data_IF_203008153116
#
_entry.id   IF_203008153116
#
_cell.length_a   1.000
_cell.length_b   1.000
_cell.length_c   1.000
_cell.angle_alpha   90.00
_cell.angle_beta   90.00
_cell.angle_gamma   90.00
#
_symmetry.space_group_name_H-M   'P 1'
#
loop_
_entity.id
_entity.type
_entity.pdbx_description
1 polymer ?
#
# COMPACT_ATOMS: atom_id res chain seq x y z
N UNK A 1 8.20 -18.10 -0.97
CA UNK A 1 7.69 -18.87 -0.26
C UNK A 1 7.55 -20.45 -0.64
N UNK A 2 7.53 -20.96 -1.63
CA UNK A 2 7.49 -22.50 -1.24
C UNK A 2 8.88 -23.03 -1.62
N UNK A 3 9.62 -22.19 -2.42
CA UNK A 3 10.95 -22.93 -2.11
C UNK A 3 11.83 -22.92 -0.92
N UNK A 4 11.36 -22.12 -0.01
CA UNK A 4 11.76 -22.00 1.03
C UNK A 4 11.56 -23.09 2.11
N UNK A 5 10.38 -23.21 1.86
CA UNK A 5 9.20 -23.64 2.90
C UNK A 5 9.84 -25.30 2.42
N UNK A 6 9.60 -26.00 1.50
CA UNK A 6 10.34 -27.63 0.55
C UNK A 6 11.68 -27.43 1.17
N UNK A 7 12.58 -26.30 0.77
CA UNK A 7 14.21 -26.48 1.09
C UNK A 7 14.52 -26.33 2.76
N UNK A 8 13.65 -25.99 3.55
CA UNK A 8 13.54 -26.09 5.18
C UNK A 8 12.50 -27.31 5.65
N UNK A 9 12.15 -28.62 5.26
CA UNK A 9 11.64 -29.69 5.42
C UNK A 9 10.51 -30.11 5.20
N UNK A 10 10.07 -28.92 5.09
CA UNK A 10 8.28 -29.04 4.86
C UNK A 10 7.89 -29.97 3.55
N UNK A 11 7.27 -30.83 3.76
CA UNK A 11 6.38 -32.43 2.46
C UNK A 11 5.34 -31.77 2.19
N UNK A 12 5.35 -30.40 1.10
CA UNK A 12 4.47 -29.72 0.41
C UNK A 12 4.72 -30.02 -1.01
N UNK A 13 3.65 -29.99 -2.01
CA UNK A 13 3.11 -30.61 -2.68
C UNK A 13 2.95 -29.03 -3.83
N UNK A 14 3.28 -28.56 -4.88
CA UNK A 14 3.32 -27.11 -5.61
C UNK A 14 1.54 -27.22 -5.78
N UNK A 15 0.98 -28.19 -6.37
CA UNK A 15 -0.15 -27.57 -6.80
C UNK A 15 -1.70 -27.80 -5.62
N UNK A 16 -1.80 -28.30 -4.42
CA UNK A 16 -2.06 -28.17 -3.14
C UNK A 16 -1.98 -26.53 -2.52
N UNK A 17 -0.52 -26.38 -2.34
CA UNK A 17 -0.14 -25.25 -1.75
C UNK A 17 -0.39 -23.59 -2.41
N UNK A 18 -0.20 -23.97 -3.80
CA UNK A 18 -0.66 -23.05 -4.86
C UNK A 18 -1.98 -22.65 -4.62
N UNK A 19 -3.46 -23.45 -4.60
CA UNK A 19 -4.27 -23.67 -4.68
C UNK A 19 -4.92 -23.17 -3.39
N UNK A 20 -4.72 -23.82 -2.68
CA UNK A 20 -5.18 -22.85 -1.02
C UNK A 20 -4.69 -21.89 -0.93
N UNK A 21 -3.47 -21.78 -1.29
CA UNK A 21 -2.76 -19.73 -1.06
C UNK A 21 -3.85 -19.47 -1.86
N UNK A 22 -3.89 -19.61 -3.04
CA UNK A 22 -5.29 -18.56 -4.17
C UNK A 22 -6.35 -18.74 -3.74
N UNK A 23 -7.14 -19.74 -3.48
CA UNK A 23 -8.36 -19.65 -2.20
C UNK A 23 -8.52 -18.76 -1.10
N UNK A 24 -7.57 -18.75 -0.11
CA UNK A 24 -7.05 -17.60 0.85
C UNK A 24 -7.15 -16.45 0.57
N UNK A 25 -6.36 -16.25 -0.50
CA UNK A 25 -6.13 -14.79 -1.16
C UNK A 25 -7.33 -14.19 -1.38
N UNK A 26 -8.08 -14.95 -2.72
CA UNK A 26 -9.14 -14.18 -3.01
C UNK A 26 -10.41 -14.63 -1.64
N UNK A 27 -10.68 -15.11 -1.06
CA UNK A 27 -11.66 -14.89 0.50
C UNK A 27 -11.18 -13.91 1.36
N UNK A 28 -9.46 -13.42 1.40
CA UNK A 28 -9.29 -12.46 2.41
C UNK A 28 -9.41 -10.99 1.45
N UNK A 29 -9.37 -11.36 -0.03
CA UNK A 29 -9.93 -10.08 -0.83
C UNK A 29 -11.23 -9.50 -1.02
N UNK A 30 -12.47 -10.65 -1.11
CA UNK A 30 -13.86 -10.48 -0.89
C UNK A 30 -13.94 -9.46 0.72
N UNK A 31 -13.77 -10.31 1.65
CA UNK A 31 -13.39 -9.82 2.75
C UNK A 31 -13.11 -8.52 3.50
N UNK A 32 -11.83 -8.15 2.81
CA UNK A 32 -11.49 -6.83 3.00
C UNK A 32 -12.76 -5.72 1.66
N UNK A 33 -13.22 -6.24 0.79
CA UNK A 33 -13.81 -5.35 0.11
C UNK A 33 -15.49 -5.58 0.51
N UNK A 34 -15.85 -6.16 1.79
CA UNK A 34 -16.95 -5.88 2.32
C UNK A 34 -16.94 -5.72 3.77
N UNK A 35 -15.35 -5.15 4.42
CA UNK A 35 -14.90 -5.31 5.55
C UNK A 35 -14.44 -3.89 5.57
N UNK A 36 -13.57 -3.54 4.48
CA UNK A 36 -12.81 -2.78 4.70
C UNK A 36 -11.49 -3.08 5.09
N UNK A 37 -11.27 -4.14 6.05
CA UNK A 37 -9.87 -4.46 6.79
C UNK A 37 -9.13 -4.90 6.12
N UNK A 38 -7.59 -4.86 6.47
CA UNK A 38 -6.91 -5.22 6.06
C UNK A 38 -6.41 -6.44 6.37
N UNK A 39 -5.70 -7.69 6.04
CA UNK A 39 -5.97 -9.43 6.71
C UNK A 39 -4.16 -9.16 6.34
N UNK A 40 -3.40 -9.84 7.34
CA UNK A 40 -2.06 -9.25 7.34
C UNK A 40 -1.45 -10.65 6.22
N UNK A 41 -0.48 -10.70 5.52
CA UNK A 41 -0.12 -11.53 4.58
C UNK A 41 0.69 -12.87 5.23
N UNK A 42 0.89 -12.86 6.75
CA UNK A 42 1.31 -13.89 7.60
C UNK A 42 0.35 -14.85 7.78
N UNK A 43 -1.17 -13.98 8.50
CA UNK A 43 -1.90 -14.84 8.15
C UNK A 43 -2.53 -15.72 6.96
N UNK A 44 -2.50 -15.42 5.86
CA UNK A 44 -2.70 -15.71 4.55
C UNK A 44 -1.61 -17.43 4.17
N UNK A 45 -0.60 -17.16 4.91
CA UNK A 45 0.37 -18.49 5.09
C UNK A 45 0.12 -19.41 5.53
N UNK A 46 0.04 -18.77 6.91
CA UNK A 46 -0.29 -19.97 8.46
C UNK A 46 -1.46 -20.51 8.10
N UNK A 47 -2.94 -19.80 7.18
CA UNK A 47 -4.13 -20.55 6.72
C UNK A 47 -3.65 -21.29 5.76
N UNK A 48 -2.85 -20.80 4.71
CA UNK A 48 -2.31 -21.92 4.02
C UNK A 48 -1.84 -23.41 4.45
N UNK A 49 -0.97 -23.08 5.04
CA UNK A 49 0.04 -24.61 5.57
C UNK A 49 -1.24 -25.06 6.44
N UNK A 50 -2.14 -24.71 7.18
CA UNK A 50 -3.40 -24.98 7.98
C UNK A 50 -3.66 -26.13 7.19
N UNK A 51 -4.33 -25.55 5.74
CA UNK A 51 -5.16 -26.25 5.08
C UNK A 51 -4.51 -27.50 4.57
N UNK A 52 -3.66 -27.32 4.77
CA UNK A 52 -2.09 -28.71 4.29
C UNK A 52 -2.02 -29.12 5.20
N UNK A 53 -2.30 -29.48 6.70
CA UNK A 53 -1.83 -30.47 8.08
C UNK A 53 -1.10 -30.25 8.55
N UNK A 54 -0.22 -28.67 8.16
CA UNK A 54 0.99 -28.08 8.69
C UNK A 54 0.38 -26.82 9.67
N UNK A 55 0.31 -27.19 10.93
CA UNK A 55 0.00 -25.86 11.90
C UNK A 55 1.33 -24.68 12.35
N UNK A 56 1.26 -23.76 11.62
CA UNK A 56 2.35 -23.00 12.25
C UNK A 56 1.62 -21.22 12.45
N UNK A 57 1.50 -20.44 13.34
CA UNK A 57 1.26 -19.49 13.55
C UNK A 57 1.71 -18.38 12.83
N UNK A 58 1.03 -17.35 13.23
CA UNK A 58 1.47 -16.55 11.59
C UNK A 58 2.50 -15.53 11.78
N UNK A 59 3.11 -15.07 13.34
CA UNK A 59 4.37 -14.53 13.93
C UNK A 59 5.12 -15.83 13.66
N UNK A 60 5.16 -17.21 13.05
CA UNK A 60 6.54 -18.12 13.52
C UNK A 60 7.98 -17.62 12.30
N UNK A 61 8.68 -18.08 12.54
CA UNK A 61 9.84 -17.51 12.20
C UNK A 61 10.03 -17.80 10.41
N UNK A 62 9.34 -19.10 10.79
CA UNK A 62 9.81 -19.85 9.50
C UNK A 62 8.76 -19.38 8.24
N UNK A 63 7.40 -18.84 8.76
CA UNK A 63 6.43 -17.73 7.93
C UNK A 63 7.18 -16.30 7.37
N UNK A 64 7.22 -15.47 8.84
CA UNK A 64 8.47 -14.73 8.68
C UNK A 64 9.78 -14.86 7.34
N UNK A 65 10.56 -15.97 7.41
CA UNK A 65 11.42 -16.16 6.32
C UNK A 65 10.75 -16.42 4.94
N UNK A 66 9.67 -17.32 5.31
CA UNK A 66 9.48 -17.77 4.07
C UNK A 66 8.60 -16.70 3.02
N UNK A 67 7.83 -15.42 3.49
CA UNK A 67 7.45 -14.54 3.12
C UNK A 67 8.87 -13.64 3.05
N UNK A 68 10.12 -13.21 3.34
CA UNK A 68 11.20 -12.85 3.17
C UNK A 68 11.50 -13.14 1.51
N UNK A 69 11.74 -14.47 1.76
CA UNK A 69 12.38 -14.73 0.09
C UNK A 69 11.38 -14.83 -0.87
N UNK A 70 9.49 -15.07 -1.05
CA UNK A 70 8.98 -14.42 -1.41
C UNK A 70 9.21 -12.82 -2.04
N UNK A 71 9.59 -12.20 -0.79
CA UNK A 71 9.05 -10.30 -1.31
C UNK A 71 10.67 -9.88 -2.00
N UNK A 72 11.63 -10.84 -1.64
CA UNK A 72 13.01 -10.16 -2.08
C UNK A 72 12.91 -10.30 -3.66
N UNK A 73 11.95 -10.73 -4.25
CA UNK A 73 11.56 -11.03 -5.71
C UNK A 73 10.74 -9.70 -6.42
N UNK A 74 9.72 -8.93 -5.00
CA UNK A 74 9.41 -7.96 -5.48
C UNK A 74 10.58 -6.57 -5.24
N UNK A 75 10.99 -7.01 -4.25
CA UNK A 75 12.41 -5.70 -4.58
C UNK A 75 13.12 -5.33 -5.26
N UNK A 76 13.29 -7.03 -5.73
CA UNK A 76 14.34 -6.32 -6.68
C UNK A 76 13.59 -5.98 -8.61
N UNK A 77 12.32 -5.90 -8.40
CA UNK A 77 11.63 -5.15 -9.25
C UNK A 77 11.00 -3.59 -8.82
N UNK A 78 11.74 -3.55 -7.96
CA UNK A 78 10.90 -1.63 -7.25
C UNK A 78 12.48 -0.82 -8.24
N UNK A 79 12.08 0.34 -8.83
CA UNK A 79 12.83 1.23 -9.04
C UNK A 79 12.02 2.39 -9.21
N UNK A 80 12.50 3.52 -8.45
CA UNK A 80 12.31 4.67 -8.05
C UNK A 80 12.92 5.65 -9.30
N UNK A 81 12.08 6.35 -10.32
CA UNK A 81 12.83 7.16 -10.93
C UNK A 81 13.30 8.96 -9.60
N UNK A 82 14.12 8.74 -10.70
CA UNK A 82 15.16 9.84 -10.07
C UNK A 82 13.99 11.76 -9.86
N UNK A 83 13.19 11.80 -11.02
CA UNK A 83 12.68 12.98 -11.00
C UNK A 83 11.51 12.44 -9.78
N UNK A 84 11.05 11.16 -9.33
CA UNK A 84 10.12 11.07 -8.10
C UNK A 84 10.69 12.08 -7.09
N UNK A 85 12.03 11.32 -6.75
CA UNK A 85 12.88 12.19 -5.62
C UNK A 85 12.90 13.84 -5.47
N UNK A 86 13.27 14.65 -7.40
CA UNK A 86 13.01 15.86 -7.02
C UNK A 86 11.78 16.21 -6.94
N UNK A 87 10.75 15.84 -7.46
CA UNK A 87 9.33 16.33 -6.97
C UNK A 87 8.82 15.84 -5.38
N UNK A 88 9.15 14.74 -5.29
CA UNK A 88 9.10 14.78 -3.73
C UNK A 88 9.97 16.08 -2.79
N UNK A 89 11.00 16.30 -2.67
CA UNK A 89 11.98 17.42 -2.45
C UNK A 89 11.08 18.54 -2.45
N UNK A 90 10.97 19.47 -3.91
CA UNK A 90 10.23 20.22 -4.07
C UNK A 90 8.69 20.22 -3.26
N UNK A 91 7.90 18.77 -3.58
CA UNK A 91 6.73 19.49 -2.49
C UNK A 91 7.25 19.28 -1.45
N UNK A 92 7.64 18.73 -0.84
CA UNK A 92 8.12 18.88 0.51
C UNK A 92 8.80 20.18 1.37
N UNK A 93 9.20 20.80 0.39
CA UNK A 93 9.53 22.40 0.97
C UNK A 93 8.79 23.31 1.03
N UNK A 94 7.15 23.22 0.48
CA UNK A 94 6.14 23.77 0.46
C UNK A 94 5.36 23.13 1.00
N UNK A 95 4.48 21.92 0.99
CA UNK A 95 3.79 21.42 1.64
C UNK A 95 3.80 20.09 2.87
N UNK A 96 3.13 20.00 3.83
CA UNK A 96 3.14 18.63 4.39
C UNK A 96 2.72 17.65 3.48
N UNK A 97 3.15 15.83 3.69
CA UNK A 97 3.65 15.39 2.69
C UNK A 97 2.90 13.84 3.72
N UNK A 98 1.93 13.19 3.21
CA UNK A 98 1.39 12.28 3.99
C UNK A 98 1.97 11.01 2.67
N UNK A 99 2.39 9.43 3.33
CA UNK A 99 1.78 8.65 2.82
C UNK A 99 1.15 7.67 3.19
N UNK A 100 0.18 7.08 2.43
CA UNK A 100 -0.99 5.98 2.42
C UNK A 100 -0.69 4.78 1.49
N UNK A 101 -0.10 3.73 1.76
CA UNK A 101 -0.57 2.67 1.32
C UNK A 101 -1.07 1.19 1.78
N UNK A 102 -1.77 0.78 0.98
CA UNK A 102 -2.51 -0.62 0.43
C UNK A 102 -0.96 -1.74 1.13
N UNK A 103 -0.69 -2.30 1.87
CA UNK A 103 0.43 -3.23 2.44
C UNK A 103 0.38 -3.98 3.35
N UNK A 104 0.21 -5.10 3.22
CA UNK A 104 -0.69 -6.19 4.14
C UNK A 104 0.67 -6.75 5.05
N UNK A 105 2.06 -6.50 4.73
CA UNK A 105 2.73 -6.60 5.76
C UNK A 105 3.86 -5.56 5.73
N UNK A 106 3.65 -4.69 6.84
CA UNK A 106 4.46 -3.35 7.21
C UNK A 106 5.79 -3.94 7.53
N UNK A 107 6.68 -5.21 7.85
CA UNK A 107 7.76 -5.02 7.76
C UNK A 107 8.69 -4.85 6.58
N UNK A 108 8.19 -5.54 5.79
CA UNK A 108 8.71 -5.59 4.40
C UNK A 108 8.50 -4.02 3.50
N UNK A 109 7.92 -3.03 3.86
CA UNK A 109 7.20 -1.91 3.63
C UNK A 109 8.24 -0.89 4.19
N UNK A 110 8.90 -1.08 4.93
CA UNK A 110 9.43 -0.52 6.33
C UNK A 110 11.27 -0.74 5.44
N UNK A 111 11.03 -1.94 5.16
CA UNK A 111 12.59 -2.43 4.43
C UNK A 111 12.82 -1.48 3.36
N UNK A 112 11.93 -1.30 2.32
CA UNK A 112 11.82 -0.82 1.15
C UNK A 112 11.68 0.42 1.15
N UNK A 113 11.07 1.69 2.20
CA UNK A 113 10.97 2.83 1.98
C UNK A 113 12.69 3.40 2.61
N UNK A 114 13.06 2.39 3.90
CA UNK A 114 14.59 2.91 4.22
C UNK A 114 15.45 2.34 2.96
N UNK A 115 15.50 1.21 2.41
CA UNK A 115 16.63 1.16 1.68
C UNK A 115 16.50 2.27 0.59
N UNK A 116 15.94 3.08 0.19
CA UNK A 116 15.61 3.60 -1.12
C UNK A 116 15.05 5.70 -0.32
N UNK A 117 15.73 5.87 0.93
CA UNK A 117 15.64 6.76 1.54
C UNK A 117 14.15 7.58 1.64
N UNK A 118 13.36 6.97 1.50
CA UNK A 118 11.95 7.70 1.22
C UNK A 118 11.51 8.59 2.21
N UNK A 119 11.56 7.50 3.58
CA UNK A 119 11.04 8.25 4.65
C UNK A 119 11.26 10.11 5.09
N UNK A 120 12.32 10.45 4.81
CA UNK A 120 12.90 11.51 4.89
C UNK A 120 11.85 12.85 4.19
N UNK A 121 10.79 12.43 3.16
CA UNK A 121 10.06 13.41 2.41
C UNK A 121 8.54 13.28 3.68
N UNK A 122 8.15 11.99 3.61
CA UNK A 122 7.02 12.48 4.30
C UNK A 122 6.89 12.86 6.15
N UNK A 123 5.90 13.54 6.38
CA UNK A 123 5.67 14.12 7.58
C UNK A 123 4.74 12.94 8.44
N UNK A 124 3.97 12.11 7.62
CA UNK A 124 3.61 11.01 8.30
C UNK A 124 3.32 10.03 7.23
N UNK A 125 3.30 8.82 7.88
CA UNK A 125 3.06 7.06 6.76
C UNK A 125 2.43 6.06 7.51
N UNK A 126 1.33 6.21 6.59
CA UNK A 126 0.40 4.92 7.37
C UNK A 126 -0.09 3.94 6.46
N UNK A 127 0.65 2.37 6.64
CA UNK A 127 0.19 1.47 6.38
C UNK A 127 -0.73 0.85 6.60
N UNK A 128 -1.49 0.39 5.86
CA UNK A 128 -3.09 -0.51 5.91
C UNK A 128 -2.55 -1.62 6.94
N UNK A 129 -1.59 -2.77 6.70
CA UNK A 129 -1.45 -3.72 7.68
C UNK A 129 -0.85 -3.25 8.98
N UNK A 130 -0.68 -1.73 9.40
CA UNK A 130 -0.53 -1.33 10.76
C UNK A 130 -1.87 -0.91 11.63
N UNK A 131 -2.60 -0.48 10.83
CA UNK A 131 -3.86 0.67 10.96
C UNK A 131 -4.80 -0.53 11.07
N UNK A 132 -5.28 -1.59 10.22
CA UNK A 132 -5.38 -2.76 10.04
C UNK A 132 -7.08 -2.10 9.20
N UNK A 133 -6.71 -0.82 8.49
CA UNK A 133 -7.91 -0.43 7.84
C UNK A 133 -7.28 -0.15 6.39
N UNK A 134 -7.74 -0.73 4.97
CA UNK A 134 -7.60 -0.34 3.49
C UNK A 134 -8.26 0.60 3.03
N UNK A 135 -7.46 1.45 2.27
CA UNK A 135 -8.34 1.98 1.31
C UNK A 135 -9.11 1.62 0.29
N UNK A 136 -10.21 1.56 -0.09
CA UNK A 136 -11.23 3.21 -0.11
C UNK A 136 -11.91 3.59 1.20
N UNK A 137 -11.86 2.23 2.81
CA UNK A 137 -11.99 2.87 3.77
C UNK A 137 -12.05 3.47 4.18
N UNK A 138 -12.50 5.03 5.01
CA UNK A 138 -12.48 6.32 5.19
C UNK A 138 -11.48 6.37 6.51
N UNK A 139 -11.58 5.46 7.54
CA UNK A 139 -10.53 5.29 8.58
C UNK A 139 -9.08 5.52 8.23
N UNK A 140 -8.74 4.59 6.92
CA UNK A 140 -7.52 5.44 6.62
C UNK A 140 -6.99 6.38 6.49
N UNK A 141 -8.41 7.16 5.73
CA UNK A 141 -7.79 8.39 5.26
C UNK A 141 -7.44 9.80 6.44
N UNK A 142 -8.83 9.04 7.22
CA UNK A 142 -9.13 10.08 8.94
C UNK A 142 -7.61 9.70 9.58
N UNK A 143 -6.77 8.79 9.50
CA UNK A 143 -5.60 8.76 10.79
C UNK A 143 -4.40 9.20 9.80
N UNK A 144 -4.33 9.29 8.70
CA UNK A 144 -3.32 10.27 8.04
C UNK A 144 -3.88 11.96 8.26
N UNK A 145 -4.70 12.38 8.28
CA UNK A 145 -5.10 13.49 8.68
C UNK A 145 -5.26 13.74 9.79
N UNK A 146 -5.88 13.32 10.51
CA UNK A 146 -5.19 13.08 12.50
C UNK A 146 -3.32 13.34 12.05
N UNK A 147 -2.70 12.25 12.18
CA UNK A 147 -1.58 12.44 12.54
C UNK A 147 -0.89 13.65 11.44
N UNK A 148 -1.16 14.48 10.58
CA UNK A 148 -0.90 15.75 10.03
C UNK A 148 -1.50 16.84 10.87
N UNK A 149 -2.37 16.62 11.50
CA UNK A 149 -3.50 17.84 12.27
C UNK A 149 -3.98 18.82 11.03
N UNK A 150 -4.38 18.11 10.14
CA UNK A 150 -4.92 18.73 8.49
C UNK A 150 -6.49 17.92 8.56
N UNK A 151 -7.49 19.51 8.19
CA UNK A 151 -8.90 18.65 7.68
C UNK A 151 -8.62 18.56 5.90
N UNK A 152 -9.09 17.50 5.34
CA UNK A 152 -9.43 17.04 4.46
C UNK A 152 -9.69 17.77 2.93
N UNK A 153 -10.42 18.86 3.77
CA UNK A 153 -10.69 20.14 2.52
C UNK A 153 -9.07 20.94 2.27
N UNK A 154 -8.79 21.04 3.03
CA UNK A 154 -6.92 21.82 2.85
C UNK A 154 -5.80 20.32 2.68
N UNK A 155 -6.36 19.16 1.49
CA UNK A 155 -5.26 18.34 1.44
C UNK A 155 -5.99 17.47 -0.48
N UNK A 156 -4.83 17.53 -0.87
CA UNK A 156 -4.70 16.88 -2.02
C UNK A 156 -4.54 15.60 -1.79
N UNK A 157 -4.94 14.52 -2.19
CA UNK A 157 -4.85 12.92 -2.48
C UNK A 157 -4.35 12.50 -4.14
N UNK A 158 -3.08 11.74 -4.03
CA UNK A 158 -2.50 11.65 -5.42
C UNK A 158 -2.87 9.83 -5.27
N UNK A 159 -3.09 9.20 -6.23
CA UNK A 159 -2.97 7.52 -6.56
C UNK A 159 -3.03 7.63 -7.65
N UNK A 160 -3.05 6.22 -8.05
CA UNK A 160 -3.35 5.46 -9.52
C UNK A 160 -4.52 4.76 -9.72
N UNK A 161 -4.65 4.79 -8.54
CA UNK A 161 -6.41 3.75 -8.84
C UNK A 161 -7.38 4.29 -8.54
N UNK A 162 -8.18 4.63 -9.35
CA UNK A 162 -9.84 5.22 -9.37
C UNK A 162 -10.52 4.57 -8.80
N UNK A 163 -11.11 3.89 -7.81
CA UNK A 163 -11.83 3.43 -6.88
C UNK A 163 -10.98 3.66 -5.19
N UNK A 164 -10.18 2.63 -5.47
CA UNK A 164 -8.91 2.94 -3.95
C UNK A 164 -8.78 3.78 -3.18
N UNK A 165 -8.33 4.89 -4.69
CA UNK A 165 -7.35 6.11 -4.08
C UNK A 165 -8.28 7.07 -4.27
N UNK A 166 -9.23 7.37 -5.69
CA UNK A 166 -9.44 8.70 -5.18
C UNK A 166 -10.91 8.85 -5.30
N UNK A 167 -11.70 7.97 -5.40
CA UNK A 167 -13.06 7.87 -5.03
C UNK A 167 -13.10 7.55 -3.09
N UNK A 168 -12.10 6.82 -2.85
CA UNK A 168 -11.95 7.11 -1.26
C UNK A 168 -11.45 8.27 -0.87
N UNK A 169 -10.40 8.83 -1.44
CA UNK A 169 -9.64 10.54 -0.73
C UNK A 169 -11.01 10.96 -1.15
N UNK A 170 -11.43 10.96 -2.26
CA UNK A 170 -13.10 12.36 -2.32
C UNK A 170 -14.30 12.08 -1.58
N UNK A 171 -14.36 10.78 -1.14
CA UNK A 171 -15.62 10.33 -0.12
C UNK A 171 -15.23 10.82 0.88
N UNK A 172 -13.82 11.37 1.72
CA UNK A 172 -14.07 11.84 2.77
C UNK A 172 -13.71 13.17 3.01
N UNK A 173 -14.11 14.07 1.41
CA UNK A 173 -13.70 15.29 1.57
C UNK A 173 -12.31 16.08 0.99
N UNK A 174 -11.21 14.80 0.37
CA UNK A 174 -10.09 15.40 0.05
C UNK A 174 -10.06 15.73 -1.69
N UNK A 175 -9.56 17.00 -2.10
CA UNK A 175 -8.95 17.27 -3.44
C UNK A 175 -8.31 16.23 -4.17
N UNK A 176 -8.44 15.48 -5.54
CA UNK A 176 -8.05 14.33 -6.14
C UNK A 176 -7.27 14.53 -6.99
N UNK A 177 -5.85 13.97 -7.54
CA UNK A 177 -5.14 13.89 -8.65
C UNK A 177 -5.45 12.29 -8.60
N UNK A 178 -5.42 12.06 -10.20
CA UNK A 178 -5.09 11.10 -10.64
C UNK A 178 -4.26 10.16 -11.52
N UNK A 179 -2.89 10.00 -11.02
CA UNK A 179 -2.09 9.63 -11.99
C UNK A 179 -2.24 8.41 -12.82
N UNK A 180 -2.58 8.91 -13.75
CA UNK A 180 -2.68 7.63 -14.93
C UNK A 180 -2.61 7.78 -16.40
N UNK A 181 -1.70 6.62 -16.70
CA UNK A 181 -2.21 7.21 -18.38
C UNK A 181 -3.40 7.15 -19.38
N UNK A 182 -3.87 5.62 -18.60
CA UNK A 182 -4.60 5.03 -19.73
C UNK A 182 -6.11 4.92 -18.35
N UNK A 183 -5.90 5.28 -17.41
CA UNK A 183 -7.48 5.18 -16.78
C UNK A 183 -8.15 6.53 -16.19
N UNK A 184 -9.19 6.97 -16.64
CA UNK A 184 -9.90 8.15 -16.15
C UNK A 184 -10.91 7.78 -14.61
N UNK A 185 -11.32 8.68 -14.07
CA UNK A 185 -12.15 8.80 -12.76
C UNK A 185 -13.07 9.91 -12.55
N UNK A 186 -14.16 9.39 -12.79
CA UNK A 186 -15.55 10.80 -12.45
C UNK A 186 -15.35 11.18 -11.18
N UNK A 187 -14.20 10.78 -10.31
CA UNK A 187 -14.30 11.12 -8.83
C UNK A 187 -12.75 12.17 -9.01
N UNK A 188 -12.03 11.80 -9.90
CA UNK A 188 -10.93 12.77 -9.57
C UNK A 188 -11.23 14.23 -10.32
N UNK A 189 -10.63 15.31 -8.99
CA UNK A 189 -10.45 16.63 -9.84
C UNK A 189 -9.62 17.05 -10.80
N UNK A 190 -8.83 16.32 -10.68
CA UNK A 190 -7.67 16.54 -11.87
C UNK A 190 -7.05 15.09 -12.52
N UNK A 191 -6.59 14.76 -13.62
CA UNK A 191 -5.47 13.77 -14.19
C UNK A 191 -4.65 13.84 -14.62
N UNK A 192 -3.09 13.37 -14.09
CA UNK A 192 -1.85 13.92 -15.01
C UNK A 192 -1.14 12.42 -15.55
N UNK A 193 -0.78 12.98 -16.45
CA UNK A 193 0.16 11.15 -17.18
C UNK A 193 1.38 10.38 -16.41
N UNK A 194 2.14 11.58 -15.62
CA UNK A 194 3.62 11.89 -15.21
C UNK A 194 3.35 12.35 -13.62
N UNK A 195 4.70 12.12 -12.95
CA UNK A 195 4.43 12.64 -11.45
C UNK A 195 5.43 14.07 -11.80
N UNK A 196 5.85 14.38 -13.00
CA UNK A 196 6.85 15.60 -13.21
C UNK A 196 5.56 16.96 -13.59
N UNK A 197 4.24 16.84 -14.02
CA UNK A 197 3.28 17.31 -14.02
C UNK A 197 2.41 17.34 -12.47
N UNK A 198 2.84 17.08 -11.26
CA UNK A 198 2.07 17.47 -10.42
C UNK A 198 2.15 18.47 -9.51
N UNK A 199 3.51 19.43 -9.57
CA UNK A 199 3.25 20.63 -8.90
C UNK A 199 2.60 21.76 -9.74
N UNK A 200 2.47 21.35 -11.22
CA UNK A 200 1.29 22.18 -11.84
C UNK A 200 -0.10 21.90 -11.45
N UNK A 201 -0.35 20.85 -11.33
CA UNK A 201 -1.59 20.51 -11.06
C UNK A 201 -2.16 20.49 -9.65
N UNK A 202 -0.98 20.73 -8.42
CA UNK A 202 -1.46 21.23 -7.29
C UNK A 202 -1.73 22.59 -7.65
N UNK A 203 -1.01 23.29 -7.82
CA UNK A 203 -1.22 24.86 -8.18
C UNK A 203 -2.49 25.17 -8.90
N UNK A 204 -2.92 24.30 -9.93
CA UNK A 204 -4.46 25.00 -10.37
C UNK A 204 -5.47 24.19 -9.10
N UNK A 205 -5.15 23.17 -8.75
CA UNK A 205 -5.87 23.44 -7.59
C UNK A 205 -5.97 24.37 -6.40
N UNK A 206 -4.98 25.24 -5.96
CA UNK A 206 -5.20 26.70 -5.39
C UNK A 206 -5.78 25.91 -3.38
N UNK A 207 -4.63 25.07 -3.21
CA UNK A 207 -4.27 24.28 -2.13
C UNK A 207 -3.10 25.47 -1.36
N UNK A 208 -3.41 26.01 0.33
CA UNK A 208 -2.33 26.20 0.99
C UNK A 208 -1.18 25.61 1.23
N UNK A 209 -0.28 26.41 1.02
CA UNK A 209 1.11 26.01 1.49
C UNK A 209 1.05 25.80 3.07
N UNK A 210 2.12 24.80 3.72
CA UNK A 210 2.04 24.59 5.37
C UNK A 210 2.21 25.57 5.79
#
# INVERSE_FOLDING_TARGET
MYDFLVKNGFKIEWEPFFENYRIIRLKQIEMQRQTGREYDLRERVSKTLEALGINLPPDSEIIEKALEEYLKGYEKGVNIEKETYTVLEKLHSEYKLGLITNFAYPPFFHKIIEKFNLKRFFDAIVVSGEVGWAKPNPKIFHIILSKLNLKPEKCIFVGDHPEIDIMGAKNVGMKTILLSKEKSSLYADLTIRDIRELLSAINGLKIKKK
#
